data_IF_193750530492
#
_entry.id   IF_193750530492
#
_cell.length_a   1.000
_cell.length_b   1.000
_cell.length_c   1.000
_cell.angle_alpha   90.00
_cell.angle_beta   90.00
_cell.angle_gamma   90.00
#
_symmetry.space_group_name_H-M   'P 1'
#
loop_
_entity.id
_entity.type
_entity.pdbx_description
1 polymer ?
#
# COMPACT_ATOMS: atom_id res chain seq x y z
N UNK A 1 34.63 22.31 -5.08
CA UNK A 1 32.69 22.80 -5.66
C UNK A 1 32.50 22.05 -6.83
N UNK A 2 31.78 20.97 -5.94
CA UNK A 2 31.24 20.39 -7.14
C UNK A 2 30.37 20.54 -8.02
N UNK A 3 30.92 20.73 -9.31
CA UNK A 3 30.22 21.53 -10.73
C UNK A 3 29.79 19.70 -11.34
N UNK A 4 28.79 18.86 -10.50
CA UNK A 4 27.89 17.91 -11.06
C UNK A 4 26.95 18.07 -11.80
N UNK A 5 26.79 17.67 -13.16
CA UNK A 5 25.44 17.79 -13.89
C UNK A 5 24.90 16.85 -14.05
N UNK A 6 23.36 17.20 -13.12
CA UNK A 6 22.65 15.89 -12.55
C UNK A 6 22.39 15.37 -14.12
N UNK A 7 22.58 14.14 -14.71
CA UNK A 7 22.21 13.66 -15.59
C UNK A 7 20.84 12.75 -15.88
N UNK A 8 19.78 12.45 -14.67
CA UNK A 8 18.59 11.87 -14.95
C UNK A 8 17.78 12.58 -13.35
N UNK A 9 16.82 12.21 -13.16
CA UNK A 9 15.89 12.47 -12.27
C UNK A 9 14.34 11.79 -12.36
N UNK A 10 14.29 10.86 -11.25
CA UNK A 10 13.10 9.90 -11.15
C UNK A 10 12.11 10.13 -10.11
N UNK A 11 11.42 10.57 -10.06
CA UNK A 11 10.26 11.08 -9.30
C UNK A 11 9.13 10.03 -9.51
N UNK A 12 8.62 9.59 -7.96
CA UNK A 12 7.04 8.73 -7.72
C UNK A 12 6.45 9.48 -6.81
N UNK A 13 4.97 9.19 -7.04
CA UNK A 13 3.94 8.99 -6.04
C UNK A 13 3.72 8.58 -5.14
N UNK A 14 5.11 8.17 -4.05
CA UNK A 14 4.96 7.58 -2.71
C UNK A 14 5.32 8.65 -1.53
N UNK A 15 4.55 9.56 -1.63
CA UNK A 15 5.41 10.91 -1.02
C UNK A 15 6.92 11.34 -0.96
N UNK A 16 6.85 11.17 -2.60
CA UNK A 16 7.95 12.32 -2.97
C UNK A 16 7.32 13.56 -3.41
N UNK A 17 6.62 13.17 -4.64
CA UNK A 17 6.12 14.48 -5.29
C UNK A 17 4.82 15.32 -4.70
N UNK A 18 4.52 14.03 -4.07
CA UNK A 18 3.13 14.55 -3.22
C UNK A 18 3.13 13.58 -1.70
N UNK A 19 2.64 14.41 -0.65
CA UNK A 19 2.31 13.60 0.56
C UNK A 19 0.93 12.57 0.36
N UNK A 20 1.44 11.44 -0.29
CA UNK A 20 0.14 10.63 -0.91
C UNK A 20 0.10 8.91 0.05
N UNK A 21 1.03 9.59 1.37
CA UNK A 21 1.41 8.33 2.34
C UNK A 21 -0.56 7.86 2.96
N UNK A 22 -1.22 9.58 3.57
CA UNK A 22 -1.86 9.50 4.05
C UNK A 22 -3.40 9.10 2.87
N UNK A 23 -3.34 9.98 2.24
CA UNK A 23 -4.69 9.49 1.15
C UNK A 23 -4.59 7.63 0.80
N UNK A 24 -3.25 6.97 0.66
CA UNK A 24 -3.75 5.71 0.05
C UNK A 24 -3.83 4.52 1.47
N UNK A 25 -3.11 5.41 3.06
CA UNK A 25 -3.55 4.74 3.80
C UNK A 25 -5.12 4.74 4.45
N UNK A 26 -5.68 5.94 3.70
CA UNK A 26 -6.91 6.11 4.08
C UNK A 26 -7.74 5.07 3.44
N UNK A 27 -7.21 4.82 2.56
CA UNK A 27 -8.23 4.01 0.65
C UNK A 27 -7.89 2.42 1.34
N UNK A 28 -6.85 2.00 2.11
CA UNK A 28 -6.60 0.49 2.46
C UNK A 28 -7.14 0.04 3.30
N UNK A 29 -7.15 1.28 4.83
CA UNK A 29 -8.26 1.23 6.07
C UNK A 29 -9.74 0.61 5.27
N UNK A 30 -10.66 1.81 4.48
CA UNK A 30 -12.01 1.99 3.86
C UNK A 30 -12.03 0.80 3.04
N UNK A 31 -11.26 0.06 2.11
CA UNK A 31 -11.16 -1.02 1.77
C UNK A 31 -11.71 -2.40 2.68
N UNK A 32 -11.04 -2.49 3.44
CA UNK A 32 -10.70 -3.44 5.21
C UNK A 32 -12.23 -3.16 5.57
N UNK A 33 -12.71 -1.87 6.28
CA UNK A 33 -14.19 -1.60 6.50
C UNK A 33 -15.24 -2.33 6.64
N UNK A 34 -15.82 -3.05 5.44
CA UNK A 34 -16.74 -4.47 5.21
C UNK A 34 -16.46 -5.44 5.86
N UNK A 35 -15.42 -5.79 6.31
CA UNK A 35 -14.51 -6.74 7.03
C UNK A 35 -14.42 -6.65 8.48
N UNK A 36 -14.86 -5.49 9.36
CA UNK A 36 -14.87 -5.05 10.57
C UNK A 36 -13.91 -4.07 10.56
N UNK A 37 -14.38 -3.15 11.87
CA UNK A 37 -13.06 -2.02 11.82
C UNK A 37 -11.82 -2.30 12.95
N UNK A 38 -11.80 -3.56 13.22
CA UNK A 38 -10.81 -4.10 13.55
C UNK A 38 -9.68 -4.63 12.70
N UNK A 39 -10.52 -5.30 11.88
CA UNK A 39 -9.50 -5.58 10.44
C UNK A 39 -8.91 -4.67 9.55
N UNK A 40 -9.89 -3.80 9.38
CA UNK A 40 -9.24 -2.72 8.87
C UNK A 40 -8.25 -1.75 9.74
N UNK A 41 -8.28 -1.72 11.06
CA UNK A 41 -7.31 -1.23 11.95
C UNK A 41 -6.14 -1.97 11.97
N UNK A 42 -5.83 -3.41 11.70
CA UNK A 42 -4.77 -3.71 11.33
C UNK A 42 -4.32 -3.22 9.84
N UNK A 43 -4.68 -3.63 9.09
CA UNK A 43 -4.44 -3.06 7.13
C UNK A 43 -3.65 -1.94 7.76
N UNK A 44 -4.34 -0.89 8.02
CA UNK A 44 -3.87 0.43 8.45
C UNK A 44 -2.23 0.52 9.11
N UNK A 45 -2.58 -0.30 10.07
CA UNK A 45 -1.17 -0.17 10.92
C UNK A 45 -0.22 -0.74 9.91
N UNK A 46 -0.48 -2.16 9.31
CA UNK A 46 0.77 -2.72 8.62
C UNK A 46 0.92 -2.00 7.55
N UNK A 47 0.36 -1.48 6.73
CA UNK A 47 0.04 -0.12 5.66
C UNK A 47 1.71 0.78 5.94
N UNK A 48 1.25 1.58 6.98
CA UNK A 48 2.37 2.46 7.50
C UNK A 48 3.73 2.01 7.88
N UNK A 49 3.54 0.87 8.74
CA UNK A 49 4.59 0.00 9.02
C UNK A 49 5.36 -0.53 7.87
N UNK A 50 5.31 -0.80 6.70
CA UNK A 50 5.62 -1.24 5.62
C UNK A 50 5.23 -0.62 4.18
N UNK A 51 5.86 0.62 4.13
CA UNK A 51 6.01 1.74 3.30
C UNK A 51 7.27 0.71 2.40
N UNK A 52 6.63 0.98 0.67
CA UNK A 52 7.02 0.96 -0.15
C UNK A 52 7.09 -0.65 -0.90
N UNK A 53 6.37 -1.14 0.08
CA UNK A 53 5.72 -2.95 -0.17
C UNK A 53 5.04 -2.95 -1.12
N UNK A 54 4.56 -3.72 -2.46
CA UNK A 54 4.04 -3.82 -3.54
C UNK A 54 2.77 -4.05 -2.76
N UNK A 55 1.53 -3.42 -3.88
CA UNK A 55 0.42 -3.56 -3.37
C UNK A 55 -0.08 -4.93 -3.42
N UNK A 56 0.50 -5.54 -4.39
CA UNK A 56 -0.17 -7.27 -4.58
C UNK A 56 0.03 -8.09 -2.99
N UNK A 57 1.61 -7.77 -2.66
CA UNK A 57 1.83 -8.39 -1.45
C UNK A 57 1.21 -8.20 -0.66
N UNK A 58 0.68 -6.54 -0.10
CA UNK A 58 -0.16 -6.33 0.86
C UNK A 58 -1.33 -7.11 0.80
N UNK A 59 -2.63 -6.65 -0.48
CA UNK A 59 -3.15 -7.68 -0.32
C UNK A 59 -3.21 -8.80 -0.23
N UNK A 60 -2.36 -9.53 -0.19
CA UNK A 60 -2.30 -11.40 -0.41
C UNK A 60 -1.64 -11.38 1.31
N UNK A 61 -0.87 -10.88 1.48
CA UNK A 61 -0.93 -10.82 3.25
C UNK A 61 -2.22 -10.80 4.45
N UNK A 62 -3.19 -9.52 3.45
CA UNK A 62 -4.14 -9.26 4.28
C UNK A 62 -5.32 -10.23 4.17
N UNK A 63 -5.54 -10.75 2.96
CA UNK A 63 -6.45 -11.57 2.86
C UNK A 63 -6.31 -13.04 3.49
N UNK A 64 -4.96 -13.07 3.49
CA UNK A 64 -4.33 -14.61 4.06
C UNK A 64 -4.45 -14.45 5.91
N UNK A 65 -3.97 -13.67 6.59
CA UNK A 65 -4.04 -13.16 7.97
C UNK A 65 -4.90 -12.70 8.45
N UNK A 66 -5.42 -11.56 7.84
CA UNK A 66 -6.71 -11.23 8.52
C UNK A 66 -8.51 -11.94 7.93
N UNK A 67 -8.34 -12.65 7.09
CA UNK A 67 -9.36 -12.84 6.27
C UNK A 67 -9.43 -14.88 6.55
N UNK A 68 -8.09 -14.95 6.41
CA UNK A 68 -8.01 -16.87 6.26
C UNK A 68 -8.32 -16.78 4.66
N UNK A 69 -8.53 -15.87 3.56
CA UNK A 69 -8.64 -16.20 2.57
C UNK A 69 -7.54 -16.08 1.41
N UNK A 70 -7.14 -17.28 0.66
CA UNK A 70 -6.77 -17.12 -0.38
C UNK A 70 -6.79 -16.55 -1.86
N UNK A 71 -5.78 -15.59 -2.29
CA UNK A 71 -6.71 -14.58 -3.25
C UNK A 71 -5.69 -15.08 -4.40
N UNK A 72 -6.51 -15.25 -5.42
CA UNK A 72 -5.86 -15.53 -7.35
C UNK A 72 -5.31 -14.35 -7.42
N UNK A 73 -4.62 -14.53 -8.23
CA UNK A 73 -3.95 -13.42 -8.87
C UNK A 73 -4.87 -12.30 -10.24
N UNK A 74 -5.76 -13.13 -10.65
CA UNK A 74 -6.87 -12.72 -11.09
C UNK A 74 -7.62 -11.64 -9.81
N UNK A 75 -7.87 -12.12 -9.01
CA UNK A 75 -8.79 -11.31 -7.69
C UNK A 75 -7.54 -10.08 -7.37
N UNK A 76 -6.47 -10.45 -7.39
CA UNK A 76 -5.44 -8.96 -7.05
C UNK A 76 -5.36 -8.30 -7.94
N UNK A 77 -5.45 -8.86 -9.05
CA UNK A 77 -5.28 -7.44 -10.33
C UNK A 77 -6.80 -6.19 -10.32
N UNK A 78 -7.81 -7.04 -9.65
CA UNK A 78 -9.06 -5.77 -9.31
C UNK A 78 -8.37 -5.06 -8.43
N UNK A 79 -7.73 -5.32 -7.29
CA UNK A 79 -7.43 -4.63 -5.97
C UNK A 79 -6.35 -3.96 -6.15
N UNK A 80 -5.58 -4.12 -6.96
CA UNK A 80 -4.33 -3.59 -7.85
C UNK A 80 -4.57 -1.89 -8.84
#
# INVERSE_FOLDING_TARGET
MFKGVIKNIFFDFDGVILDSVDCKTQAFEAMYMQYGQEIANQVKRYHLENGGVSRFEKFRHWHKKHLGIEITNEQLNTLS
#
